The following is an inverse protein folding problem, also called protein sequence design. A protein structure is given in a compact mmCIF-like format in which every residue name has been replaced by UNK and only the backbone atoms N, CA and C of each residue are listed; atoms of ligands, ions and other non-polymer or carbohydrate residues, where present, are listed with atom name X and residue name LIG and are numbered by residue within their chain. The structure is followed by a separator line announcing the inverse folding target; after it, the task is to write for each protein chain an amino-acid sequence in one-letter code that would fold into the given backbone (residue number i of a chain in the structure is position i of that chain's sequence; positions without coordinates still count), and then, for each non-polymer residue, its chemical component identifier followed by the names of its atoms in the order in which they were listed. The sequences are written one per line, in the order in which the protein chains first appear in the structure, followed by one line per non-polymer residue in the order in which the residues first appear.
data_IF_196431333989
#
_entry.id   IF_196431333989
#
_cell.length_a   1.000
_cell.length_b   1.000
_cell.length_c   1.000
_cell.angle_alpha   90.00
_cell.angle_beta   90.00
_cell.angle_gamma   90.00
#
_symmetry.space_group_name_H-M   'P 1'
#
loop_
_entity.id
_entity.type
_entity.pdbx_description
1 polymer ?
#
# COMPACT_ATOMS: atom_id res chain seq x y z
N UNK A 1 32.30 -13.10 13.69
CA UNK A 1 31.62 -14.32 13.81
C UNK A 1 30.72 -14.32 14.41
N UNK A 2 29.44 -13.68 14.62
CA UNK A 2 27.97 -13.49 13.32
C UNK A 2 27.07 -12.57 14.20
N UNK A 3 26.81 -11.05 13.66
CA UNK A 3 25.77 -10.93 12.36
C UNK A 3 24.14 -10.90 13.09
N UNK A 4 23.98 -10.75 14.06
CA UNK A 4 23.00 -10.61 14.51
C UNK A 4 22.27 -8.46 14.81
N UNK A 5 23.08 -8.38 14.18
CA UNK A 5 21.77 -6.90 14.09
C UNK A 5 21.13 -7.11 13.58
N UNK A 6 19.65 -7.54 13.99
CA UNK A 6 18.28 -7.67 13.55
C UNK A 6 17.95 -6.35 13.22
N UNK A 7 18.09 -5.81 12.05
CA UNK A 7 17.16 -4.25 11.77
C UNK A 7 15.84 -4.34 12.33
N UNK A 8 15.59 -3.88 13.51
CA UNK A 8 14.50 -3.32 13.93
C UNK A 8 13.61 -2.99 13.05
N UNK A 9 13.09 -3.58 11.65
CA UNK A 9 12.09 -3.19 10.77
C UNK A 9 11.05 -2.42 11.96
N UNK A 10 11.13 -1.16 12.07
CA UNK A 10 9.86 -0.58 12.77
C UNK A 10 8.57 -0.92 11.83
N UNK A 11 7.89 -1.82 12.48
CA UNK A 11 6.35 -1.49 11.10
C UNK A 11 5.32 -0.46 11.56
N UNK A 12 6.26 0.72 10.67
CA UNK A 12 5.75 1.87 10.47
C UNK A 12 4.38 1.53 9.85
N UNK A 13 3.17 1.96 10.44
CA UNK A 13 1.80 1.42 10.07
C UNK A 13 1.73 3.26 9.59
N UNK A 14 1.38 3.35 8.16
CA UNK A 14 1.12 4.47 7.94
C UNK A 14 -0.63 4.73 7.53
N UNK A 15 -1.11 5.57 7.63
CA UNK A 15 -2.70 5.31 7.25
C UNK A 15 -2.56 5.48 5.77
N UNK A 16 -3.54 4.52 5.66
CA UNK A 16 -3.99 4.09 4.11
C UNK A 16 -3.98 5.75 2.65
N UNK A 17 -4.47 6.48 3.64
CA UNK A 17 -5.26 7.46 3.08
C UNK A 17 -3.90 8.79 3.02
N UNK A 18 -2.93 8.87 3.24
CA UNK A 18 -1.42 9.49 3.29
C UNK A 18 -0.65 8.71 2.02
N UNK A 19 -0.54 7.26 2.26
CA UNK A 19 -0.41 6.39 1.41
C UNK A 19 -0.60 6.88 -0.14
N UNK A 20 -2.40 6.68 -0.15
CA UNK A 20 -3.21 7.09 -0.96
C UNK A 20 -2.61 8.47 -1.85
N UNK A 21 -2.62 9.19 -1.01
CA UNK A 21 -2.10 10.60 -1.24
C UNK A 21 -0.93 10.96 -1.91
N UNK A 22 0.01 10.12 -1.75
CA UNK A 22 1.43 10.07 -2.68
C UNK A 22 1.36 9.26 -4.03
N UNK A 23 0.13 8.51 -3.89
CA UNK A 23 0.12 7.83 -5.62
C UNK A 23 -0.94 8.86 -6.47
N UNK A 24 -0.40 9.00 -7.98
CA UNK A 24 -1.03 9.88 -8.66
C UNK A 24 -2.24 9.32 -9.53
N UNK A 25 -3.20 8.84 -8.76
CA UNK A 25 -4.15 8.06 -9.44
C UNK A 25 -5.22 8.81 -8.82
N UNK A 26 -6.09 9.14 -10.10
CA UNK A 26 -7.50 9.66 -9.99
C UNK A 26 -8.46 8.90 -9.16
N UNK A 27 -9.21 10.44 -8.23
CA UNK A 27 -9.77 10.07 -7.35
C UNK A 27 -10.92 8.54 -7.69
N UNK A 28 -11.57 8.41 -8.73
CA UNK A 28 -12.23 6.93 -9.28
C UNK A 28 -11.54 5.68 -8.45
N UNK A 29 -9.97 5.61 -9.29
CA UNK A 29 -8.83 4.70 -9.09
C UNK A 29 -8.28 4.33 -7.59
N UNK A 30 -8.28 5.46 -6.87
CA UNK A 30 -8.54 5.44 -5.63
C UNK A 30 -9.42 5.05 -4.46
N UNK A 31 -10.79 4.90 -4.93
CA UNK A 31 -11.99 4.59 -4.81
C UNK A 31 -11.71 2.98 -4.77
N UNK A 32 -11.36 2.42 -6.30
CA UNK A 32 -11.11 1.05 -6.97
C UNK A 32 -10.57 0.52 -6.07
N UNK A 33 -9.23 0.92 -5.45
CA UNK A 33 -8.19 0.19 -4.84
C UNK A 33 -8.46 0.13 -3.39
N UNK A 34 -9.28 1.46 -2.73
CA UNK A 34 -9.89 0.59 -1.56
C UNK A 34 -10.88 -0.21 -1.73
N UNK A 35 -11.68 -0.45 -2.53
CA UNK A 35 -12.91 -1.19 -2.45
C UNK A 35 -12.19 -2.93 -2.95
N UNK A 36 -11.45 -2.90 -3.80
CA UNK A 36 -10.09 -4.35 -4.05
C UNK A 36 -9.25 -4.67 -3.09
N UNK A 37 -9.21 -3.90 -2.12
CA UNK A 37 -8.37 -4.44 -0.75
C UNK A 37 -9.21 -4.34 0.01
N UNK A 38 -10.79 -3.93 0.07
CA UNK A 38 -11.48 -4.02 1.30
C UNK A 38 -10.78 -3.05 2.07
N UNK A 39 -10.16 -2.32 2.39
CA UNK A 39 -9.73 -1.14 2.98
C UNK A 39 -10.47 -0.34 3.25
N UNK A 40 -10.59 0.30 4.47
CA UNK A 40 -11.80 1.50 4.68
C UNK A 40 -10.83 2.70 5.54
N UNK A 41 -11.32 4.09 5.53
CA UNK A 41 -10.22 5.15 5.62
C UNK A 41 -10.35 5.17 6.80
N UNK A 42 -9.24 5.93 7.62
CA UNK A 42 -8.52 5.74 9.04
C UNK A 42 -7.67 4.27 8.97
N UNK A 43 -7.94 3.28 8.48
CA UNK A 43 -7.26 2.12 8.47
C UNK A 43 -5.58 2.22 8.26
N UNK A 44 -4.97 2.12 9.13
CA UNK A 44 -3.53 2.05 9.37
C UNK A 44 -3.19 0.55 8.95
N UNK A 45 -1.78 0.85 7.57
CA UNK A 45 -0.99 -0.32 7.53
C UNK A 45 0.33 -0.14 6.88
N UNK A 46 1.19 -1.90 6.81
CA UNK A 46 2.61 -1.58 6.59
C UNK A 46 2.48 -0.75 5.53
N UNK A 47 3.64 0.02 5.05
CA UNK A 47 4.25 0.28 3.54
C UNK A 47 4.10 -0.75 2.75
N UNK A 48 4.97 -2.05 3.25
CA UNK A 48 5.00 -3.21 2.42
C UNK A 48 3.61 -3.93 2.15
N UNK A 49 2.80 -4.02 3.08
CA UNK A 49 1.36 -4.24 2.52
C UNK A 49 0.69 -3.31 1.49
N UNK A 50 1.08 -1.66 1.53
CA UNK A 50 -0.14 -1.04 0.96
C UNK A 50 0.86 -1.39 -0.86
N UNK A 51 2.28 -1.27 -0.76
CA UNK A 51 3.17 -1.84 -1.80
C UNK A 51 2.78 -3.16 -3.05
N UNK A 52 2.51 -3.91 -2.25
CA UNK A 52 2.17 -5.05 -2.51
C UNK A 52 0.89 -5.24 -2.77
N UNK A 53 -0.15 -5.11 -2.36
CA UNK A 53 -1.72 -4.67 -2.32
C UNK A 53 -1.89 -3.35 -4.07
N UNK A 54 -1.01 -2.29 -3.93
CA UNK A 54 -1.29 -1.56 -4.66
C UNK A 54 -0.59 -2.47 -6.63
N UNK A 55 0.96 -3.23 -6.34
CA UNK A 55 1.13 -4.22 -7.38
C UNK A 55 0.05 -4.70 -7.86
N UNK A 56 -0.46 -5.30 -6.69
CA UNK A 56 -1.23 -6.61 -7.23
C UNK A 56 -2.73 -5.74 -8.00
N UNK A 57 -3.05 -4.38 -7.38
CA UNK A 57 -4.23 -4.03 -8.13
C UNK A 57 -3.68 -3.42 -9.49
N UNK A 58 -2.28 -2.64 -9.34
CA UNK A 58 -2.27 -2.51 -11.14
C UNK A 58 -1.80 -3.62 -11.56
N UNK A 59 -1.44 -4.54 -11.58
CA UNK A 59 -1.13 -5.91 -12.19
C UNK A 59 -2.58 -5.95 -12.78
N UNK A 60 -3.68 -6.35 -12.07
CA UNK A 60 -4.81 -6.95 -12.18
C UNK A 60 -5.66 -6.26 -12.94
N UNK A 61 -5.62 -4.47 -12.77
CA UNK A 61 -6.74 -3.63 -13.21
C UNK A 61 -5.74 -2.50 -14.30
N UNK A 62 -4.70 -2.19 -13.53
CA UNK A 62 -3.71 -1.26 -14.55
C UNK A 62 -3.22 -1.54 -15.77
N UNK A 63 -3.83 -2.18 -16.57
CA UNK A 63 -3.29 -3.18 -17.88
C UNK A 63 -2.45 -2.83 -18.54
N UNK A 64 -1.72 -3.32 -18.95
CA UNK A 64 -0.17 -3.05 -20.21
C UNK A 64 -1.20 -2.07 -21.13
N UNK A 65 -0.30 -0.78 -21.21
CA UNK A 65 -0.07 -0.10 -22.20
C UNK A 65 0.81 -0.84 -23.46
#
# INVERSE_FOLDING_TARGET
MDEEKKVEQKRELFMIEKLLATVDFPEWQKKAFLQFTGWRQGKSVEKKQFDTALNNFIRQYGGRK
#
